data_IF_508130132179
#
_entry.id   IF_508130132179
#
_cell.length_a   1.000
_cell.length_b   1.000
_cell.length_c   1.000
_cell.angle_alpha   90.00
_cell.angle_beta   90.00
_cell.angle_gamma   90.00
#
_symmetry.space_group_name_H-M   'P 1'
#
loop_
_entity.id
_entity.type
_entity.pdbx_description
1 polymer ?
#
# COMPACT_ATOMS: atom_id res chain seq x y z
N UNK A 1 -9.41 0.74 -10.45
CA UNK A 1 -8.51 1.33 -9.71
C UNK A 1 -8.37 0.89 -8.29
N UNK A 2 -9.57 0.87 -7.41
CA UNK A 2 -9.21 0.05 -6.36
C UNK A 2 -8.40 -0.88 -6.02
N UNK A 3 -8.06 -2.24 -6.97
CA UNK A 3 -7.66 -2.92 -6.90
C UNK A 3 -5.64 -3.20 -6.88
N UNK A 4 -5.05 -1.93 -6.97
CA UNK A 4 -4.02 -1.82 -7.35
C UNK A 4 -3.33 -0.52 -6.43
N UNK A 5 -4.43 0.47 -6.20
CA UNK A 5 -4.07 1.11 -5.78
C UNK A 5 -5.76 2.01 -4.79
N UNK A 6 -5.10 2.58 -3.27
CA UNK A 6 -6.54 3.12 -2.72
C UNK A 6 -6.93 3.05 -1.52
N UNK A 7 -7.76 3.17 -0.93
CA UNK A 7 -8.42 2.66 0.03
C UNK A 7 -9.39 1.78 0.26
N UNK A 8 -9.41 0.84 0.84
CA UNK A 8 -10.87 -0.39 0.14
C UNK A 8 -11.22 -0.70 1.67
N UNK A 9 -12.33 -0.23 2.07
CA UNK A 9 -13.44 -1.40 3.39
C UNK A 9 -13.53 -2.62 3.09
N UNK A 10 -12.77 -3.38 4.10
CA UNK A 10 -13.53 -4.98 4.32
C UNK A 10 -14.43 -5.06 4.80
N UNK A 11 -15.66 -6.21 4.12
CA UNK A 11 -16.83 -6.57 5.06
C UNK A 11 -16.50 -6.70 6.72
N UNK A 12 -15.54 -6.83 6.70
CA UNK A 12 -14.88 -7.04 8.64
C UNK A 12 -15.31 -5.81 9.30
N UNK A 13 -14.98 -4.67 8.37
CA UNK A 13 -15.21 -3.20 9.08
C UNK A 13 -13.32 -2.94 9.15
N UNK A 14 -12.46 -3.45 8.55
CA UNK A 14 -11.48 -2.94 8.63
C UNK A 14 -11.01 -2.38 7.38
N UNK A 15 -9.71 -1.54 7.06
CA UNK A 15 -9.88 -0.96 5.65
C UNK A 15 -8.34 -1.15 5.90
N UNK A 16 -8.38 -1.83 4.20
CA UNK A 16 -7.03 -1.79 3.50
C UNK A 16 -6.34 -0.97 2.96
N UNK A 17 -5.12 -0.44 2.79
CA UNK A 17 -4.42 0.93 1.90
C UNK A 17 -3.12 0.18 0.99
N UNK A 18 -3.78 0.46 -0.63
CA UNK A 18 -2.98 -0.29 -1.08
C UNK A 18 -2.04 0.96 -1.89
N UNK A 19 -0.36 0.57 -1.82
CA UNK A 19 0.35 1.37 -2.49
C UNK A 19 0.89 1.39 -3.31
N UNK A 20 0.55 0.41 -4.12
CA UNK A 20 0.74 0.19 -5.55
C UNK A 20 0.25 1.10 -6.88
N UNK A 21 1.13 2.41 -6.37
CA UNK A 21 0.23 3.46 -7.69
C UNK A 21 0.36 2.85 -8.96
N UNK A 22 -0.39 3.51 -9.97
CA UNK A 22 0.06 2.64 -11.37
C UNK A 22 1.10 2.85 -12.10
N UNK A 23 1.71 1.96 -12.77
CA UNK A 23 2.86 1.72 -13.38
C UNK A 23 2.88 3.28 -14.53
N UNK A 24 4.30 3.66 -14.25
CA UNK A 24 4.16 4.48 -15.17
C UNK A 24 4.55 4.09 -16.19
N UNK A 25 4.11 4.05 -17.62
CA UNK A 25 4.31 3.80 -18.66
C UNK A 25 5.34 4.79 -19.28
N UNK A 26 6.60 3.99 -19.18
CA UNK A 26 7.41 4.88 -19.82
C UNK A 26 6.91 5.71 -20.88
N UNK A 27 7.46 7.10 -21.12
CA UNK A 27 7.37 7.94 -21.94
C UNK A 27 7.53 7.37 -23.50
N UNK A 28 8.18 6.37 -23.91
CA UNK A 28 8.38 5.80 -24.92
C UNK A 28 7.13 5.25 -25.55
N UNK A 29 6.45 4.77 -24.65
CA UNK A 29 5.15 4.18 -24.87
C UNK A 29 4.03 4.77 -24.85
N UNK A 30 3.70 5.78 -24.69
CA UNK A 30 2.88 6.85 -24.49
C UNK A 30 2.85 8.39 -24.68
N UNK A 31 4.34 8.91 -24.43
CA UNK A 31 4.95 10.51 -24.86
C UNK A 31 5.84 9.96 -26.32
N UNK A 32 4.62 10.26 -27.64
CA UNK A 32 4.65 10.74 -28.86
C UNK A 32 5.15 12.09 -28.29
N UNK A 33 6.83 12.75 -28.90
CA UNK A 33 7.06 13.81 -28.50
C UNK A 33 6.32 14.85 -29.31
N UNK A 34 4.97 14.84 -29.20
CA UNK A 34 3.85 15.46 -29.40
C UNK A 34 3.40 16.88 -28.63
N UNK A 35 3.71 18.05 -28.85
CA UNK A 35 2.88 19.31 -28.36
C UNK A 35 1.86 18.73 -27.39
N UNK A 36 1.86 18.52 -26.21
CA UNK A 36 0.36 18.51 -25.40
C UNK A 36 0.56 17.23 -24.59
N UNK A 37 1.55 15.99 -24.20
CA UNK A 37 1.34 14.91 -23.48
C UNK A 37 2.07 15.22 -22.68
N UNK A 38 1.10 15.22 -21.43
CA UNK A 38 1.62 15.61 -19.97
C UNK A 38 2.60 14.22 -19.88
N UNK A 39 3.47 14.73 -18.71
CA UNK A 39 4.39 13.77 -18.17
C UNK A 39 3.45 12.77 -16.84
N UNK A 40 4.08 11.52 -16.75
CA UNK A 40 3.82 10.72 -16.03
C UNK A 40 3.40 11.46 -14.48
N UNK A 41 2.27 11.23 -13.74
CA UNK A 41 2.62 12.01 -12.41
C UNK A 41 3.35 11.43 -11.48
N UNK A 42 4.29 11.99 -10.91
CA UNK A 42 5.17 11.56 -10.10
C UNK A 42 4.44 11.06 -8.79
N UNK A 43 3.83 11.44 -8.17
CA UNK A 43 2.98 11.38 -7.22
C UNK A 43 0.89 10.76 -7.22
N UNK A 44 0.97 9.91 -6.79
CA UNK A 44 -0.75 9.31 -6.91
C UNK A 44 -1.74 9.78 -5.80
N UNK A 45 -2.38 10.39 -5.60
CA UNK A 45 -3.14 10.31 -4.16
C UNK A 45 -5.04 10.06 -4.50
N UNK A 46 -5.24 9.65 -3.34
CA UNK A 46 -6.37 8.95 -3.25
C UNK A 46 -7.27 9.15 -1.87
N UNK A 47 -8.79 9.26 -1.68
CA UNK A 47 -9.19 9.82 -0.53
C UNK A 47 -10.53 8.79 -0.85
N UNK A 48 -11.01 8.50 0.64
CA UNK A 48 -12.34 8.13 0.68
C UNK A 48 -12.31 8.47 1.77
N UNK A 49 -14.08 8.32 2.47
CA UNK A 49 -14.33 8.02 4.07
C UNK A 49 -14.97 6.93 3.65
N UNK A 50 -14.31 6.52 5.02
CA UNK A 50 -15.53 5.04 5.90
C UNK A 50 -15.59 4.85 7.13
N UNK A 51 -16.63 4.78 7.34
CA UNK A 51 -17.55 5.00 8.59
C UNK A 51 -17.52 6.21 9.50
N UNK A 52 -17.29 7.11 8.08
CA UNK A 52 -17.05 9.06 8.44
C UNK A 52 -16.03 9.09 8.99
N UNK A 53 -14.57 8.18 8.87
CA UNK A 53 -13.51 8.42 9.12
C UNK A 53 -12.81 8.79 7.41
N UNK A 54 -12.47 10.16 7.01
CA UNK A 54 -11.50 10.62 5.91
C UNK A 54 -10.27 10.00 5.84
N UNK A 55 -10.04 8.97 5.13
CA UNK A 55 -8.69 8.30 4.70
C UNK A 55 -8.43 9.28 3.27
N UNK A 56 -6.82 9.81 3.72
CA UNK A 56 -5.97 9.75 2.71
C UNK A 56 -4.75 9.29 2.21
N UNK A 57 -4.63 8.77 0.77
CA UNK A 57 -3.07 8.10 0.91
C UNK A 57 -2.84 8.49 -0.22
N UNK A 58 -1.48 8.92 0.19
CA UNK A 58 -0.16 9.59 -1.13
C UNK A 58 0.36 8.40 -1.21
N UNK A 59 1.14 8.06 -2.48
CA UNK A 59 1.90 7.58 -2.72
C UNK A 59 3.15 8.06 -4.14
N UNK A 60 4.31 7.66 -3.82
CA UNK A 60 5.56 8.07 -4.52
C UNK A 60 6.12 6.76 -5.36
N UNK A 61 7.06 6.75 -5.48
CA UNK A 61 7.66 5.58 -6.15
C UNK A 61 8.39 4.57 -5.25
N UNK A 62 9.06 5.47 -3.66
CA UNK A 62 9.08 4.98 -2.82
C UNK A 62 8.66 4.46 -1.43
N UNK A 63 7.38 5.14 -1.30
CA UNK A 63 6.92 4.93 -0.18
C UNK A 63 5.51 5.26 -0.19
N UNK A 64 4.76 5.28 0.70
CA UNK A 64 3.29 5.35 0.86
C UNK A 64 2.82 6.35 2.39
N UNK A 65 1.74 7.48 2.24
CA UNK A 65 2.27 8.06 3.39
C UNK A 65 0.42 8.03 3.49
N UNK A 66 -0.59 7.64 4.77
CA UNK A 66 -1.79 7.66 4.79
C UNK A 66 -1.94 8.48 6.04
N UNK A 67 -2.80 9.70 5.62
CA UNK A 67 -3.63 10.68 6.76
C UNK A 67 -5.21 9.87 6.95
N UNK A 68 -5.61 10.04 8.49
CA UNK A 68 -6.62 9.66 8.81
C UNK A 68 -6.94 11.17 9.78
N UNK A 69 -8.30 11.57 9.07
CA UNK A 69 -8.80 13.22 9.44
C UNK A 69 -8.10 13.99 9.18
N UNK A 70 -6.98 14.09 7.76
CA UNK A 70 -6.36 15.28 8.32
C UNK A 70 -4.83 14.83 8.70
N UNK A 71 -4.57 14.15 9.88
CA UNK A 71 -2.86 13.87 10.49
C UNK A 71 -2.85 11.95 10.03
N UNK A 72 -1.44 12.97 10.02
CA UNK A 72 -0.77 11.73 9.71
C UNK A 72 -0.85 10.41 10.22
N UNK A 73 -1.29 8.78 9.61
CA UNK A 73 -1.54 7.72 10.29
C UNK A 73 -0.25 6.44 9.96
N UNK A 74 0.18 6.78 8.86
CA UNK A 74 0.77 5.47 8.56
C UNK A 74 1.55 5.70 7.24
N UNK A 75 2.87 5.21 7.29
CA UNK A 75 3.72 4.94 6.87
C UNK A 75 4.63 3.87 6.34
N UNK A 76 4.63 3.46 4.90
CA UNK A 76 5.79 2.20 4.55
C UNK A 76 5.86 2.35 3.54
N UNK A 77 6.68 1.55 2.62
CA UNK A 77 7.34 1.09 1.70
C UNK A 77 6.02 0.86 0.26
N UNK A 78 6.22 1.60 -0.69
CA UNK A 78 5.68 0.97 -2.00
C UNK A 78 6.20 -0.18 -1.97
N UNK A 79 4.71 -0.79 -2.27
CA UNK A 79 4.53 -2.58 -2.52
C UNK A 79 3.90 -3.54 -1.70
N UNK A 80 3.82 -2.29 -0.92
CA UNK A 80 3.06 -3.55 0.45
C UNK A 80 1.02 -2.76 0.66
N UNK A 81 0.49 -3.44 0.97
CA UNK A 81 -0.93 -3.16 1.43
C UNK A 81 -0.74 -3.63 2.74
N UNK A 82 -1.21 -2.56 3.76
CA UNK A 82 -1.43 -2.36 5.38
C UNK A 82 -2.87 -2.37 5.30
N UNK A 83 -3.73 -3.34 6.17
CA UNK A 83 -4.69 -3.23 6.81
C UNK A 83 -4.76 -3.05 8.00
N UNK A 84 -6.08 -2.33 8.65
CA UNK A 84 -6.24 -1.67 9.97
C UNK A 84 -7.36 -2.12 10.42
N UNK A 85 -7.41 -2.00 11.57
CA UNK A 85 -9.34 -2.41 12.17
C UNK A 85 -10.12 -1.15 12.27
N UNK A 86 -10.79 -1.04 12.66
CA UNK A 86 -11.64 0.06 12.50
C UNK A 86 -11.39 1.15 13.71
N UNK A 87 -10.50 1.19 14.69
CA UNK A 87 -9.76 2.07 15.50
C UNK A 87 -8.03 2.75 14.81
N UNK A 88 -8.00 1.79 13.49
CA UNK A 88 -7.16 2.45 12.80
C UNK A 88 -5.77 2.00 13.01
N UNK A 89 -5.64 0.49 13.96
CA UNK A 89 -4.69 0.07 14.43
C UNK A 89 -4.04 -0.97 13.38
N UNK A 90 -2.55 -0.95 13.24
CA UNK A 90 -2.19 -1.80 11.85
C UNK A 90 -2.55 -3.65 12.55
N UNK A 91 -3.79 -4.53 11.40
CA UNK A 91 -3.25 -5.75 11.89
C UNK A 91 -2.90 -6.64 10.85
N UNK A 92 -2.26 -6.37 9.62
CA UNK A 92 -1.73 -7.04 8.91
C UNK A 92 -1.13 -6.25 7.70
N UNK A 93 0.43 -6.99 7.26
CA UNK A 93 1.23 -6.11 6.23
C UNK A 93 1.12 -7.54 4.97
N UNK A 94 0.63 -7.03 3.85
CA UNK A 94 0.81 -8.08 2.76
C UNK A 94 2.04 -7.45 1.77
N UNK A 95 3.06 -8.12 1.06
CA UNK A 95 3.65 -7.62 0.33
C UNK A 95 2.81 -8.50 -1.43
N UNK A 96 2.13 -7.28 -1.72
CA UNK A 96 1.94 -7.30 -3.32
C UNK A 96 2.66 -6.74 -4.58
N UNK A 97 3.83 -7.18 -4.52
CA UNK A 97 4.35 -7.31 -5.56
C UNK A 97 5.12 -8.52 -5.58
N UNK A 98 5.37 -8.91 -7.30
CA UNK A 98 6.45 -10.09 -7.36
C UNK A 98 7.86 -10.39 -6.84
N UNK A 99 8.69 -8.93 -6.19
CA UNK A 99 9.71 -9.08 -5.53
C UNK A 99 9.69 -9.04 -3.86
N UNK A 100 10.70 -9.32 -3.16
CA UNK A 100 10.28 -9.06 -1.73
C UNK A 100 10.78 -8.02 -1.62
N UNK A 101 10.15 -6.67 -1.06
CA UNK A 101 10.17 -5.43 -0.16
C UNK A 101 10.25 -5.49 1.18
N UNK A 102 11.52 -5.24 1.75
CA UNK A 102 11.71 -4.61 3.39
C UNK A 102 11.48 -2.75 3.13
N UNK A 103 11.13 -2.61 4.35
CA UNK A 103 11.09 -1.08 5.08
C UNK A 103 10.71 -1.26 6.21
N UNK A 104 10.33 0.04 6.72
CA UNK A 104 9.65 0.01 7.92
C UNK A 104 8.37 0.45 7.79
N UNK A 105 7.36 -0.08 8.61
CA UNK A 105 6.03 0.19 8.79
C UNK A 105 6.17 1.26 10.30
N UNK A 106 5.53 2.72 10.07
CA UNK A 106 5.32 3.70 10.78
C UNK A 106 4.17 3.84 11.10
N UNK A 107 3.88 3.85 12.83
CA UNK A 107 2.38 3.83 13.10
C UNK A 107 2.63 4.51 14.46
N UNK A 108 1.81 5.60 14.67
CA UNK A 108 1.66 6.12 16.11
C UNK A 108 2.89 6.33 17.09
N UNK A 109 3.81 7.40 15.85
CA UNK A 109 5.09 7.25 16.40
C UNK A 109 6.38 6.13 16.78
N UNK A 110 6.01 5.24 16.42
CA UNK A 110 5.99 3.25 16.61
C UNK A 110 6.57 2.94 15.20
N UNK A 111 8.01 2.90 15.17
CA UNK A 111 8.47 1.73 13.83
C UNK A 111 8.92 0.28 13.93
N UNK A 112 8.11 -0.32 12.91
CA UNK A 112 8.63 -2.15 13.16
C UNK A 112 9.42 -2.39 11.41
N UNK A 113 10.22 -2.93 11.61
CA UNK A 113 11.04 -3.47 9.96
C UNK A 113 10.40 -4.76 10.00
N UNK A 114 10.56 -4.64 8.31
CA UNK A 114 9.97 -6.20 8.03
C UNK A 114 10.45 -5.99 6.98
N UNK A 115 11.21 -7.38 6.54
CA UNK A 115 11.28 -7.76 5.23
C UNK A 115 10.02 -8.78 4.42
N UNK A 116 9.38 -8.94 3.66
CA UNK A 116 8.47 -9.75 3.10
C UNK A 116 8.57 -10.21 1.72
N UNK A 117 8.15 -11.60 1.42
CA UNK A 117 8.89 -12.33 0.37
C UNK A 117 7.26 -11.90 -0.83
N UNK A 118 7.09 -12.12 -1.64
CA UNK A 118 6.10 -12.39 -2.49
C UNK A 118 4.79 -12.79 -1.97
N UNK A 119 4.28 -11.81 -2.28
CA UNK A 119 2.17 -12.86 -1.43
C UNK A 119 2.61 -13.02 -0.15
N UNK A 120 3.52 -12.97 0.40
CA UNK A 120 3.59 -12.98 1.96
C UNK A 120 2.96 -11.94 2.93
N UNK A 121 2.07 -12.61 3.81
CA UNK A 121 1.44 -11.95 4.79
C UNK A 121 1.97 -11.86 5.84
N UNK A 122 2.09 -10.60 6.66
CA UNK A 122 2.32 -10.42 8.22
C UNK A 122 0.95 -9.82 9.07
N UNK A 123 0.66 -10.69 10.27
CA UNK A 123 -0.15 -10.40 11.06
C UNK A 123 0.37 -9.42 12.30
N UNK A 124 -0.16 -8.75 12.39
CA UNK A 124 0.28 -7.87 13.51
C UNK A 124 -1.11 -7.28 14.90
N UNK A 125 -0.57 -7.47 15.91
CA UNK A 125 -1.06 -6.88 17.37
C UNK A 125 -0.17 -5.76 17.83
N UNK A 126 -0.26 -4.58 17.78
CA UNK A 126 0.39 -3.51 18.43
C UNK A 126 1.54 -3.14 17.80
N UNK A 127 1.94 -3.33 16.48
CA UNK A 127 3.26 -3.74 16.08
C UNK A 127 4.10 -5.01 16.29
N UNK A 128 3.32 -5.66 17.33
CA UNK A 128 3.76 -6.85 17.34
C UNK A 128 3.65 -7.99 16.15
N UNK A 129 4.78 -8.88 15.50
CA UNK A 129 4.53 -10.03 14.72
C UNK A 129 3.79 -11.04 15.43
N UNK A 130 2.58 -11.27 15.16
CA UNK A 130 1.78 -12.85 15.91
C UNK A 130 2.09 -14.47 14.81
N UNK A 131 2.24 -13.32 13.16
CA UNK A 131 1.98 -14.81 12.36
C UNK A 131 2.57 -14.25 11.46
N UNK A 132 2.81 -15.33 10.32
CA UNK A 132 3.79 -15.03 8.94
C UNK A 132 2.87 -15.93 8.27
N UNK A 133 2.18 -15.76 6.66
CA UNK A 133 1.78 -16.51 5.90
C UNK A 133 2.33 -16.93 4.59
N UNK A 134 3.10 -17.41 4.10
CA UNK A 134 3.22 -17.19 2.62
C UNK A 134 2.76 -18.38 1.66
N UNK A 135 1.44 -17.92 0.77
CA UNK A 135 1.45 -18.86 -0.20
C UNK A 135 2.57 -19.30 -1.14
N UNK A 136 2.71 -20.47 -1.20
CA UNK A 136 4.18 -21.20 -2.05
C UNK A 136 3.60 -20.39 -3.45
N UNK A 137 4.88 -20.02 -3.98
CA UNK A 137 4.68 -19.58 -5.12
C UNK A 137 5.11 -20.85 -6.28
N UNK A 138 3.79 -21.16 -6.81
CA UNK A 138 4.08 -21.99 -8.58
C UNK A 138 3.95 -21.34 -9.82
N UNK A 139 5.27 -20.94 -10.32
CA UNK A 139 5.15 -20.84 -11.44
C UNK A 139 4.12 -21.81 -13.04
N UNK A 140 3.77 -20.76 -13.63
CA UNK A 140 2.83 -21.53 -14.60
C UNK A 140 4.05 -22.10 -15.25
N UNK A 141 3.60 -23.74 -15.50
CA UNK A 141 4.40 -24.98 -15.80
C UNK A 141 4.43 -24.47 -17.89
N UNK A 142 5.72 -24.22 -18.61
CA UNK A 142 5.57 -24.27 -19.76
C UNK A 142 5.11 -25.55 -20.84
#
# INVERSE_FOLDING_TARGET
MERTFGVMPLSSGEVAFNGLAPTRLNPSHGGSGRPGVQAAAEATAYSRTVAEVRYELAADDSEVMVSRNGAEHLRFPRGWRVTVDAAGAPTAVTCVTPRPVAGLLWWAGSTLELSLAPNESVELEALGVVARTSPGFSPPQA
#
